data_IF_824637527157
#
_entry.id   IF_824637527157
#
_cell.length_a   1.000
_cell.length_b   1.000
_cell.length_c   1.000
_cell.angle_alpha   90.00
_cell.angle_beta   90.00
_cell.angle_gamma   90.00
#
_symmetry.space_group_name_H-M   'P 1'
#
loop_
_entity.id
_entity.type
_entity.pdbx_description
1 polymer ?
#
# COMPACT_ATOMS: atom_id res chain seq x y z
N UNK A 1 -25.00 60.17 9.92
CA UNK A 1 -25.06 58.94 10.07
C UNK A 1 -24.10 58.79 8.76
N UNK A 2 -23.06 58.94 8.56
CA UNK A 2 -21.90 58.80 7.49
C UNK A 2 -21.30 57.36 7.53
N UNK A 3 -22.19 56.14 6.82
CA UNK A 3 -21.48 55.10 6.44
C UNK A 3 -19.63 55.04 6.01
N UNK A 4 -18.90 55.25 6.81
CA UNK A 4 -17.29 54.90 6.10
C UNK A 4 -16.82 53.54 5.86
N UNK A 5 -17.59 53.52 4.03
CA UNK A 5 -17.00 52.66 3.17
C UNK A 5 -15.42 52.74 3.48
N UNK A 6 -14.68 51.77 3.49
CA UNK A 6 -13.37 52.31 3.72
C UNK A 6 -12.73 51.77 1.69
N UNK A 7 -11.99 52.73 2.21
CA UNK A 7 -11.74 52.74 0.12
C UNK A 7 -11.06 51.57 -0.27
N UNK A 8 -11.32 50.64 -0.31
CA UNK A 8 -11.00 49.07 -0.71
C UNK A 8 -10.25 49.54 -2.23
N UNK A 9 -9.44 49.26 -2.67
CA UNK A 9 -9.04 49.28 -3.56
C UNK A 9 -9.14 47.99 -4.31
N UNK A 10 -9.91 48.17 -5.38
CA UNK A 10 -10.72 47.07 -6.39
C UNK A 10 -9.90 46.45 -6.02
N UNK A 11 -8.26 46.00 -6.42
CA UNK A 11 -7.03 44.94 -6.52
C UNK A 11 -7.40 44.25 -4.89
N UNK A 12 -7.39 45.04 -3.43
CA UNK A 12 -7.68 44.04 -2.17
C UNK A 12 -9.12 43.51 -2.39
N UNK A 13 -10.35 43.60 -2.98
CA UNK A 13 -11.34 43.04 -3.33
C UNK A 13 -10.90 41.99 -4.23
N UNK A 14 -10.26 41.90 -5.19
CA UNK A 14 -10.31 40.64 -5.97
C UNK A 14 -8.94 39.83 -5.17
N UNK A 15 -8.14 39.87 -4.17
CA UNK A 15 -7.37 39.01 -3.74
C UNK A 15 -8.67 38.31 -2.22
N UNK A 16 -9.45 39.67 -1.76
CA UNK A 16 -10.01 38.34 -0.49
C UNK A 16 -10.89 37.65 -1.23
N UNK A 17 -11.62 37.88 -2.26
CA UNK A 17 -12.40 36.71 -3.14
C UNK A 17 -12.00 35.61 -3.76
N UNK A 18 -10.58 36.17 -4.00
CA UNK A 18 -9.75 34.91 -4.26
C UNK A 18 -9.52 33.74 -2.99
N UNK A 19 -9.15 34.14 -1.97
CA UNK A 19 -9.28 34.02 -0.58
C UNK A 19 -10.24 32.91 -0.18
N UNK A 20 -11.35 33.62 -0.36
CA UNK A 20 -12.91 32.81 -0.17
C UNK A 20 -12.84 31.68 -1.29
N UNK A 21 -12.75 31.71 -2.45
CA UNK A 21 -12.97 30.63 -3.65
C UNK A 21 -11.93 29.52 -3.68
N UNK A 22 -11.01 29.72 -2.79
CA UNK A 22 -9.80 28.79 -2.76
C UNK A 22 -9.68 27.89 -1.51
N UNK A 23 -10.50 28.99 -0.34
CA UNK A 23 -11.45 28.10 0.62
C UNK A 23 -12.21 27.60 -0.05
N UNK A 24 -13.40 27.64 -0.44
CA UNK A 24 -14.73 27.20 -0.86
C UNK A 24 -13.88 26.22 -1.42
N UNK A 25 -13.24 26.25 -2.55
CA UNK A 25 -12.79 24.66 -3.81
C UNK A 25 -12.12 23.79 -2.73
N UNK A 26 -11.38 24.26 -1.73
CA UNK A 26 -10.83 23.57 -0.34
C UNK A 26 -11.27 22.41 0.16
N UNK A 27 -12.40 23.20 0.62
CA UNK A 27 -13.45 22.30 1.59
C UNK A 27 -14.45 21.44 0.71
N UNK A 28 -14.70 22.20 -0.60
CA UNK A 28 -15.33 21.31 -1.80
C UNK A 28 -14.87 20.00 -1.78
N UNK A 29 -13.62 19.99 -2.47
CA UNK A 29 -12.69 18.86 -2.84
C UNK A 29 -12.53 17.86 -1.74
N UNK A 30 -12.52 18.52 -0.75
CA UNK A 30 -12.35 17.53 0.81
C UNK A 30 -13.42 17.12 1.06
N UNK A 31 -14.32 17.28 1.11
CA UNK A 31 -15.92 16.49 1.22
C UNK A 31 -16.20 15.87 0.08
N UNK A 32 -15.95 16.33 -1.10
CA UNK A 32 -16.58 15.25 -2.00
C UNK A 32 -15.57 13.52 -2.05
N UNK A 33 -13.87 13.79 -1.43
CA UNK A 33 -13.02 12.62 -1.45
C UNK A 33 -13.85 11.50 -0.39
N UNK A 34 -14.16 12.35 0.89
CA UNK A 34 -14.81 11.57 2.11
C UNK A 34 -15.91 11.33 1.63
N UNK A 35 -16.76 11.56 0.55
CA UNK A 35 -18.25 10.95 -0.04
C UNK A 35 -18.42 9.53 -0.86
N UNK A 36 -17.29 9.18 -1.85
CA UNK A 36 -16.81 8.42 -3.00
C UNK A 36 -17.19 6.81 -1.95
N UNK A 37 -17.51 6.72 -0.37
CA UNK A 37 -17.67 5.55 0.28
C UNK A 37 -18.69 4.53 -0.75
N UNK A 38 -18.09 3.50 -0.98
CA UNK A 38 -18.81 2.60 -1.80
C UNK A 38 -19.38 1.98 -0.74
N UNK A 39 -20.87 1.80 -0.54
CA UNK A 39 -21.35 1.40 1.27
C UNK A 39 -21.13 -0.04 1.34
N UNK A 40 -20.26 -0.58 0.63
CA UNK A 40 -19.97 -2.36 0.80
C UNK A 40 -19.13 -2.04 2.06
N UNK A 41 -20.05 -2.73 2.75
CA UNK A 41 -19.49 -2.83 4.74
C UNK A 41 -19.03 -4.46 4.10
N UNK A 42 -17.30 -4.84 4.48
CA UNK A 42 -16.99 -6.17 4.89
C UNK A 42 -17.70 -7.09 5.66
N UNK A 43 -18.78 -7.74 4.86
CA UNK A 43 -19.55 -8.92 5.71
C UNK A 43 -18.57 -10.01 5.87
N UNK A 44 -18.82 -11.04 6.95
CA UNK A 44 -17.98 -12.41 7.36
C UNK A 44 -19.13 -13.21 6.46
N UNK A 45 -20.58 -13.09 6.46
CA UNK A 45 -21.40 -13.93 7.01
C UNK A 45 -22.15 -13.92 5.46
N UNK A 46 -22.06 -13.04 4.66
CA UNK A 46 -22.42 -13.17 3.38
C UNK A 46 -22.72 -14.60 2.48
N UNK A 47 -21.52 -15.16 2.72
CA UNK A 47 -21.28 -16.33 2.00
C UNK A 47 -21.22 -17.54 2.47
N UNK A 48 -22.02 -18.61 2.65
CA UNK A 48 -22.02 -19.67 3.75
C UNK A 48 -20.70 -20.57 2.70
N UNK A 49 -19.52 -20.45 3.34
CA UNK A 49 -18.24 -21.27 2.95
C UNK A 49 -16.75 -20.40 2.91
N UNK A 50 -17.25 -18.38 3.48
CA UNK A 50 -16.24 -18.18 3.44
C UNK A 50 -15.18 -18.35 4.56
N UNK A 51 -14.98 -19.43 5.84
CA UNK A 51 -14.45 -19.83 6.76
C UNK A 51 -13.36 -20.96 6.18
N UNK A 52 -13.75 -21.72 5.29
CA UNK A 52 -12.80 -22.95 4.77
C UNK A 52 -12.28 -21.82 3.91
N UNK A 53 -12.36 -20.86 2.89
CA UNK A 53 -11.26 -19.83 2.24
C UNK A 53 -9.97 -19.41 2.96
N UNK A 54 -10.90 -18.73 4.00
CA UNK A 54 -9.68 -18.08 5.10
C UNK A 54 -8.82 -19.08 5.90
N UNK A 55 -8.97 -20.44 5.78
CA UNK A 55 -8.42 -20.97 6.50
C UNK A 55 -7.29 -21.52 5.28
N UNK A 56 -7.95 -22.05 4.38
CA UNK A 56 -7.11 -22.49 2.78
C UNK A 56 -6.14 -21.87 2.64
N UNK A 57 -6.38 -19.78 2.33
CA UNK A 57 -5.58 -19.05 2.21
C UNK A 57 -4.45 -18.77 3.23
N UNK A 58 -4.44 -19.29 4.55
CA UNK A 58 -3.66 -19.11 5.68
C UNK A 58 -2.75 -20.17 5.33
N UNK A 59 -3.07 -21.44 5.35
CA UNK A 59 -2.45 -22.42 4.67
C UNK A 59 -1.30 -22.23 4.15
N UNK A 60 -1.70 -21.95 2.80
CA UNK A 60 -1.11 -21.70 1.58
C UNK A 60 0.07 -20.33 2.17
N UNK A 61 -0.24 -19.25 2.91
CA UNK A 61 0.91 -18.54 3.17
C UNK A 61 1.92 -19.14 3.76
N UNK A 62 2.17 -20.53 4.85
CA UNK A 62 2.52 -21.41 5.38
C UNK A 62 3.64 -21.93 4.30
N UNK A 63 2.85 -22.66 3.24
CA UNK A 63 3.89 -23.49 2.29
C UNK A 63 4.44 -22.51 1.42
N UNK A 64 3.96 -21.18 1.09
CA UNK A 64 4.50 -20.29 0.03
C UNK A 64 5.75 -19.91 0.92
N UNK A 65 5.48 -19.62 2.63
CA UNK A 65 6.82 -18.88 3.30
C UNK A 65 8.10 -20.40 2.94
N UNK A 66 7.57 -21.22 3.23
CA UNK A 66 8.79 -22.48 3.57
C UNK A 66 9.40 -22.35 2.54
N UNK A 67 8.54 -22.22 1.34
CA UNK A 67 9.29 -22.61 -0.25
C UNK A 67 9.96 -21.67 -0.45
N UNK A 68 9.61 -20.37 -0.30
CA UNK A 68 10.63 -19.09 -0.35
C UNK A 68 12.34 -19.40 0.79
N UNK A 69 12.23 -20.22 1.34
CA UNK A 69 13.00 -20.67 2.19
C UNK A 69 14.19 -21.81 1.50
N UNK A 70 13.43 -22.51 1.20
CA UNK A 70 14.03 -23.57 0.38
C UNK A 70 14.90 -23.11 -1.23
N UNK A 71 13.96 -21.86 -1.72
CA UNK A 71 14.94 -21.15 -2.92
C UNK A 71 16.18 -20.71 -2.56
N UNK A 72 15.44 -19.81 -1.10
CA UNK A 72 17.17 -18.90 -0.54
C UNK A 72 18.22 -20.07 -0.18
N UNK A 73 17.53 -21.16 0.18
CA UNK A 73 18.90 -22.03 0.34
C UNK A 73 19.63 -22.51 -0.75
N UNK A 74 19.07 -22.87 -1.61
CA UNK A 74 19.37 -23.51 -3.18
C UNK A 74 20.37 -21.88 -3.71
N UNK A 75 19.75 -20.90 -3.63
CA UNK A 75 19.97 -19.72 -3.95
C UNK A 75 21.57 -19.07 -3.37
N UNK A 76 21.50 -19.31 -2.39
CA UNK A 76 23.27 -18.79 -1.35
C UNK A 76 24.13 -20.18 -1.70
N UNK A 77 24.04 -21.12 -1.53
CA UNK A 77 24.12 -22.02 -1.82
C UNK A 77 25.00 -22.31 -3.52
N UNK A 78 24.25 -21.80 -4.59
CA UNK A 78 24.95 -21.56 -5.55
C UNK A 78 25.73 -20.27 -5.68
N UNK A 79 25.80 -19.15 -4.97
CA UNK A 79 26.49 -18.31 -4.73
C UNK A 79 27.87 -18.51 -4.12
N UNK A 80 27.90 -19.10 -2.87
CA UNK A 80 28.96 -19.34 -2.19
C UNK A 80 29.89 -20.27 -2.80
N UNK A 81 29.13 -21.27 -3.51
CA UNK A 81 29.98 -22.02 -4.69
C UNK A 81 30.31 -21.17 -5.74
N UNK A 82 29.98 -20.45 -6.32
CA UNK A 82 30.23 -19.34 -7.69
C UNK A 82 31.26 -18.77 -7.41
N UNK A 83 31.10 -18.08 -5.94
CA UNK A 83 32.24 -17.19 -5.46
C UNK A 83 33.63 -17.67 -4.94
N UNK A 84 34.00 -19.15 -4.59
CA UNK A 84 34.73 -20.10 -4.33
C UNK A 84 35.59 -20.26 -5.99
N UNK A 85 35.10 -20.73 -6.57
CA UNK A 85 35.65 -21.25 -7.89
C UNK A 85 35.80 -20.08 -9.24
N UNK A 86 35.71 -18.81 -8.59
CA UNK A 86 35.56 -17.26 -9.67
C UNK A 86 35.30 -17.52 -11.05
N UNK A 87 34.05 -18.21 -10.78
CA UNK A 87 33.03 -18.57 -12.31
C UNK A 87 32.27 -17.71 -12.08
N UNK A 88 32.37 -16.55 -12.48
CA UNK A 88 31.09 -15.07 -12.30
C UNK A 88 29.67 -15.39 -12.57
N UNK A 89 29.46 -16.13 -13.77
CA UNK A 89 27.99 -17.12 -13.89
C UNK A 89 27.35 -17.42 -13.21
N UNK A 90 28.24 -18.40 -11.83
CA UNK A 90 27.31 -19.29 -10.92
C UNK A 90 27.46 -17.96 -9.79
N UNK A 91 28.12 -17.53 -9.74
CA UNK A 91 28.42 -16.25 -8.14
C UNK A 91 27.00 -14.97 -9.13
N UNK A 92 26.83 -14.67 -10.09
CA UNK A 92 26.02 -13.94 -10.19
C UNK A 92 24.64 -14.35 -10.08
N UNK A 93 24.06 -15.44 -10.64
CA UNK A 93 22.99 -15.63 -10.23
C UNK A 93 22.08 -16.34 -9.13
N UNK A 94 23.49 -16.83 -8.48
CA UNK A 94 22.96 -16.90 -6.94
C UNK A 94 22.56 -15.63 -6.06
N UNK A 95 23.55 -14.58 -6.28
CA UNK A 95 23.09 -13.21 -5.55
C UNK A 95 21.72 -12.43 -5.98
N UNK A 96 21.42 -12.58 -7.18
CA UNK A 96 19.86 -12.23 -7.67
C UNK A 96 18.92 -13.12 -7.38
N UNK A 97 19.13 -14.50 -7.17
CA UNK A 97 17.92 -15.74 -6.69
C UNK A 97 17.86 -15.19 -5.49
N UNK A 98 18.78 -14.93 -4.08
CA UNK A 98 18.83 -14.32 -2.93
C UNK A 98 17.80 -13.41 -2.87
N UNK A 99 18.13 -11.93 -3.47
CA UNK A 99 17.75 -11.06 -3.30
C UNK A 99 15.59 -11.31 -4.29
N UNK A 100 15.32 -12.18 -5.24
CA UNK A 100 14.41 -12.61 -5.15
C UNK A 100 13.58 -13.01 -4.10
N UNK A 101 14.14 -14.09 -3.88
CA UNK A 101 13.76 -14.94 -2.41
C UNK A 101 13.27 -13.86 -1.54
N UNK A 102 14.00 -13.02 -1.35
CA UNK A 102 13.78 -12.25 -0.03
C UNK A 102 12.65 -11.32 -0.77
N UNK A 103 12.62 -10.65 -1.33
CA UNK A 103 11.65 -10.05 -1.93
C UNK A 103 10.06 -10.52 -1.79
N UNK A 104 10.27 -11.67 -2.93
CA UNK A 104 9.03 -12.66 -2.32
C UNK A 104 8.52 -12.83 -0.71
N UNK A 105 9.44 -13.15 -0.22
CA UNK A 105 9.17 -13.66 1.69
C UNK A 105 8.54 -12.40 2.10
N UNK A 106 9.13 -11.46 2.00
CA UNK A 106 8.76 -9.51 1.94
C UNK A 106 7.70 -9.61 1.94
N UNK A 107 6.81 -9.70 0.94
CA UNK A 107 5.63 -9.50 -0.30
C UNK A 107 4.69 -10.45 0.37
N UNK A 108 4.78 -11.60 0.83
CA UNK A 108 4.17 -13.07 1.33
C UNK A 108 3.72 -12.15 2.68
N UNK A 109 4.82 -11.62 3.16
CA UNK A 109 4.78 -11.61 5.21
C UNK A 109 3.83 -10.38 5.02
N UNK A 110 3.54 -9.22 4.29
CA UNK A 110 3.54 -8.36 4.55
C UNK A 110 1.74 -7.81 3.29
N UNK A 111 1.40 -9.12 2.91
CA UNK A 111 0.57 -9.08 2.34
C UNK A 111 -0.80 -8.69 3.09
N UNK A 112 -1.11 -9.47 4.66
CA UNK A 112 -1.98 -9.05 5.76
C UNK A 112 -2.04 -7.44 5.86
N UNK A 113 -1.08 -7.44 5.83
CA UNK A 113 -0.95 -5.44 6.23
C UNK A 113 -1.91 -4.90 5.13
N UNK A 114 -1.19 -4.99 3.84
CA UNK A 114 -1.90 -4.59 2.18
C UNK A 114 -3.21 -4.92 2.41
N UNK A 115 -3.83 -5.73 2.63
CA UNK A 115 -5.59 -6.12 2.63
C UNK A 115 -5.55 -5.54 3.93
N UNK A 116 -5.61 -5.49 4.70
CA UNK A 116 -5.87 -4.38 5.98
C UNK A 116 -5.89 -3.02 5.35
N UNK A 117 -5.00 -2.44 4.92
CA UNK A 117 -4.75 -0.99 4.60
C UNK A 117 -5.48 -0.46 3.74
N UNK A 118 -6.17 -1.20 2.51
CA UNK A 118 -6.60 -1.17 1.55
C UNK A 118 -8.14 -1.56 1.49
N UNK A 119 -8.77 -2.43 2.77
CA UNK A 119 -9.90 -2.23 3.05
C UNK A 119 -10.50 -1.47 4.21
N UNK A 120 -9.55 -0.28 4.47
CA UNK A 120 -9.73 0.53 5.62
C UNK A 120 -10.29 0.05 7.02
N UNK A 121 -10.18 -0.85 7.24
CA UNK A 121 -10.01 -1.84 8.53
C UNK A 121 -8.86 -1.08 9.74
N UNK A 122 -9.11 -0.55 9.86
CA UNK A 122 -8.02 -0.15 11.33
C UNK A 122 -8.52 -0.39 12.44
N UNK A 123 -7.37 -1.35 12.74
CA UNK A 123 -7.66 -2.26 14.35
C UNK A 123 -6.33 -1.11 15.03
N UNK A 124 -6.60 -0.59 16.25
CA UNK A 124 -5.37 -0.66 17.41
C UNK A 124 -6.01 -1.60 18.24
#
# INVERSE_FOLDING_TARGET
>A
MGRDLPRLGTAHLLDYLKDIEVFIGNALLRRMVIMQDPGVTPNTNGLPGLPAVRTLAGATITFALVSCVVALIISAAAWALGNINGNAHFASKGRTGVLGSLFAAILIGSANALIRFFSGISIG
#
